data_IF_278709279016
#
_entry.id   IF_278709279016
#
_cell.length_a   1.000
_cell.length_b   1.000
_cell.length_c   1.000
_cell.angle_alpha   90.00
_cell.angle_beta   90.00
_cell.angle_gamma   90.00
#
_symmetry.space_group_name_H-M   'P 1'
#
loop_
_entity.id
_entity.type
_entity.pdbx_description
1 polymer ?
#
# COMPACT_ATOMS: atom_id res chain seq x y z
N UNK A 1 21.56 24.19 2.68
CA UNK A 1 20.11 23.90 2.67
C UNK A 1 19.68 22.60 3.44
N UNK A 2 19.22 22.80 4.62
CA UNK A 2 18.78 21.43 4.70
C UNK A 2 17.24 21.04 4.65
N UNK A 3 16.96 20.51 3.95
CA UNK A 3 15.36 19.61 4.13
C UNK A 3 15.25 19.09 5.35
N UNK A 4 14.13 19.43 6.39
CA UNK A 4 14.02 19.32 7.48
C UNK A 4 12.56 18.52 7.61
N UNK A 5 11.47 18.22 6.62
CA UNK A 5 10.13 17.57 6.41
C UNK A 5 9.88 16.78 4.98
N UNK A 6 9.80 15.51 4.67
CA UNK A 6 9.50 15.29 3.48
C UNK A 6 7.77 14.84 3.83
N UNK A 7 6.86 15.59 2.93
CA UNK A 7 5.53 14.85 2.50
C UNK A 7 5.85 13.74 1.49
N UNK A 8 5.29 12.96 1.87
CA UNK A 8 5.42 11.60 1.05
C UNK A 8 4.16 10.99 0.92
N UNK A 9 3.33 11.29 -0.48
CA UNK A 9 2.22 10.80 -0.78
C UNK A 9 2.31 9.65 -2.00
N UNK A 10 1.71 8.52 -1.86
CA UNK A 10 1.39 7.62 -2.19
C UNK A 10 0.07 7.87 -2.76
N UNK A 11 0.14 7.32 -4.15
CA UNK A 11 -1.33 7.28 -4.82
C UNK A 11 -1.22 5.55 -5.17
N UNK A 12 -2.07 5.16 -4.10
CA UNK A 12 -1.94 3.96 -4.49
C UNK A 12 -2.50 3.18 -5.81
N UNK A 13 -1.85 2.49 -6.84
CA UNK A 13 -2.35 1.79 -7.42
C UNK A 13 -1.71 2.50 -9.48
N UNK A 14 -1.53 3.76 -8.51
CA UNK A 14 -1.46 4.85 -9.75
C UNK A 14 -0.09 4.06 -10.74
N UNK A 15 0.16 3.46 -11.50
CA UNK A 15 1.04 2.77 -12.63
C UNK A 15 1.11 3.65 -13.43
N UNK A 16 2.43 3.88 -14.34
CA UNK A 16 2.52 4.64 -15.22
C UNK A 16 3.51 3.88 -16.55
N UNK A 17 2.48 2.79 -16.82
CA UNK A 17 3.12 1.90 -18.18
C UNK A 17 4.01 0.81 -17.47
N UNK A 18 3.71 -0.57 -18.72
CA UNK A 18 4.25 -1.28 -18.10
C UNK A 18 5.82 -1.43 -17.73
N UNK A 19 6.46 -2.35 -16.50
CA UNK A 19 7.15 -2.47 -16.20
C UNK A 19 7.88 -3.84 -17.23
N UNK A 20 9.46 -3.35 -17.04
CA UNK A 20 10.70 -4.15 -17.92
C UNK A 20 10.43 -5.56 -17.86
N UNK A 21 9.73 -6.26 -16.49
CA UNK A 21 9.11 -7.81 -16.23
C UNK A 21 7.87 -7.79 -16.06
N UNK A 22 6.95 -6.87 -16.53
CA UNK A 22 5.45 -7.08 -16.92
C UNK A 22 5.31 -8.72 -17.85
N UNK A 23 5.81 -8.86 -19.05
CA UNK A 23 5.62 -10.07 -19.07
C UNK A 23 5.22 -11.25 -18.32
N UNK A 24 6.47 -11.29 -17.27
CA UNK A 24 6.50 -12.64 -16.32
C UNK A 24 4.94 -12.71 -15.09
N UNK A 25 4.17 -11.39 -15.41
CA UNK A 25 3.02 -11.35 -14.19
C UNK A 25 1.82 -11.68 -15.32
N UNK A 26 2.07 -11.53 -16.86
CA UNK A 26 0.96 -11.20 -18.08
C UNK A 26 0.39 -9.53 -18.07
N UNK A 27 1.08 -9.08 -17.75
CA UNK A 27 0.88 -7.92 -17.64
C UNK A 27 1.21 -6.90 -18.65
N UNK A 28 1.47 -7.14 -19.67
CA UNK A 28 2.57 -6.49 -21.08
C UNK A 28 0.75 -5.56 -21.58
N UNK A 29 1.37 -4.21 -22.24
CA UNK A 29 0.85 -3.38 -22.20
C UNK A 29 -0.25 -2.82 -21.09
N UNK A 30 -0.25 -2.80 -19.82
CA UNK A 30 -0.36 -2.47 -19.01
C UNK A 30 0.26 -0.98 -18.91
N UNK A 31 -0.90 0.61 -18.49
CA UNK A 31 -0.84 1.51 -18.34
C UNK A 31 -2.16 2.05 -17.20
N UNK A 32 -1.65 2.19 -16.53
CA UNK A 32 -3.24 2.59 -15.40
C UNK A 32 -3.47 4.22 -15.55
N UNK A 33 -2.15 4.99 -15.48
CA UNK A 33 -2.37 6.67 -15.29
C UNK A 33 -2.83 6.95 -17.05
N UNK A 34 -1.73 6.43 -18.10
CA UNK A 34 -2.24 6.71 -19.34
C UNK A 34 -3.45 5.85 -19.99
N UNK A 35 -3.79 5.16 -20.14
CA UNK A 35 -5.20 4.33 -20.52
C UNK A 35 -5.98 4.89 -19.45
N UNK A 36 -6.40 5.32 -18.23
CA UNK A 36 -6.90 6.39 -17.79
C UNK A 36 -7.31 7.20 -18.17
N UNK A 37 -6.39 8.46 -18.50
CA UNK A 37 -6.14 9.58 -19.76
C UNK A 37 -6.77 9.07 -20.98
N UNK A 38 -6.66 7.97 -21.48
CA UNK A 38 -7.09 7.78 -22.84
C UNK A 38 -8.84 7.82 -22.59
N UNK A 39 -8.88 6.63 -21.89
CA UNK A 39 -10.47 6.45 -22.36
C UNK A 39 -11.26 7.76 -21.26
N UNK A 40 -10.93 8.83 -20.71
CA UNK A 40 -11.26 9.82 -19.99
C UNK A 40 -11.54 11.22 -20.69
N UNK A 41 -10.86 10.98 -21.80
CA UNK A 41 -10.87 11.87 -23.05
C UNK A 41 -9.78 13.24 -22.68
N UNK A 42 -8.76 12.71 -21.52
CA UNK A 42 -8.08 13.54 -20.45
C UNK A 42 -7.64 13.35 -19.51
N UNK A 43 -7.53 13.94 -18.50
CA UNK A 43 -7.61 14.62 -17.44
C UNK A 43 -6.40 16.22 -16.88
N UNK A 44 -8.31 16.61 -16.37
CA UNK A 44 -7.37 18.10 -15.61
C UNK A 44 -6.57 18.01 -14.55
N UNK A 45 -5.69 17.90 -14.48
CA UNK A 45 -4.25 17.76 -13.28
C UNK A 45 -3.60 18.56 -13.63
N UNK A 46 -3.37 19.70 -13.74
CA UNK A 46 -2.52 21.66 -13.51
C UNK A 46 -1.56 20.86 -12.93
N UNK A 47 -1.80 20.90 -11.85
CA UNK A 47 -0.46 20.81 -10.85
C UNK A 47 0.27 19.71 -10.99
N UNK A 48 -0.63 18.58 -11.33
CA UNK A 48 0.79 16.99 -11.74
C UNK A 48 1.87 17.17 -13.03
N UNK A 49 0.25 18.17 -13.92
CA UNK A 49 1.46 18.15 -15.10
C UNK A 49 2.53 19.78 -15.08
N UNK A 50 2.47 20.69 -13.98
CA UNK A 50 3.41 21.62 -13.68
C UNK A 50 4.58 20.79 -12.90
N UNK A 51 4.46 20.08 -12.27
CA UNK A 51 5.57 19.36 -11.73
C UNK A 51 6.20 18.25 -12.29
N UNK A 52 5.25 18.30 -13.84
CA UNK A 52 6.58 17.33 -14.98
C UNK A 52 5.74 16.01 -15.12
N UNK A 53 4.50 15.48 -14.51
CA UNK A 53 3.76 14.09 -14.53
C UNK A 53 4.51 13.83 -16.04
N UNK A 54 3.70 14.44 -17.60
CA UNK A 54 3.49 14.08 -18.60
C UNK A 54 5.57 14.17 -19.43
N UNK A 55 5.99 14.97 -18.70
CA UNK A 55 7.37 14.90 -18.96
C UNK A 55 7.97 13.48 -18.45
N UNK A 56 7.54 12.73 -18.00
CA UNK A 56 7.75 11.18 -17.66
C UNK A 56 8.30 10.30 -19.14
N UNK A 57 9.56 9.79 -19.21
CA UNK A 57 9.50 8.85 -20.41
C UNK A 57 8.93 8.07 -20.45
N UNK A 58 8.31 7.55 -21.34
CA UNK A 58 7.16 6.89 -22.13
C UNK A 58 5.65 7.06 -21.10
N UNK A 59 5.13 8.46 -20.54
CA UNK A 59 4.14 8.39 -20.11
C UNK A 59 3.22 8.94 -21.66
N UNK A 60 2.60 8.36 -21.87
CA UNK A 60 1.17 8.39 -22.75
C UNK A 60 -0.11 9.29 -22.42
N UNK A 61 -0.60 9.88 -23.43
CA UNK A 61 -2.00 10.66 -23.37
C UNK A 61 -2.25 11.46 -22.07
N UNK A 62 -0.76 12.30 -21.24
CA UNK A 62 -0.84 13.28 -20.82
C UNK A 62 -0.40 14.44 -21.37
N UNK A 63 -0.31 15.43 -20.63
CA UNK A 63 0.13 16.48 -21.46
C UNK A 63 1.66 16.88 -20.68
N UNK A 64 2.55 17.51 -21.41
CA UNK A 64 3.66 18.13 -21.12
C UNK A 64 3.95 19.35 -20.96
N UNK A 65 4.34 19.75 -19.76
CA UNK A 65 5.02 21.41 -19.20
C UNK A 65 5.89 21.65 -20.11
N UNK A 66 6.38 22.54 -20.35
CA UNK A 66 7.47 23.27 -21.09
C UNK A 66 8.57 24.03 -19.86
N UNK A 67 8.25 23.86 -19.17
CA UNK A 67 9.05 24.70 -17.64
C UNK A 67 8.69 23.70 -16.43
N UNK A 68 8.61 22.39 -16.21
CA UNK A 68 8.59 21.80 -14.99
C UNK A 68 9.20 22.51 -13.95
N UNK A 69 8.43 22.87 -12.94
CA UNK A 69 8.84 23.33 -11.54
C UNK A 69 9.27 22.13 -10.02
N UNK A 70 8.90 20.33 -10.81
CA UNK A 70 9.29 19.50 -10.22
C UNK A 70 10.59 18.48 -10.73
N UNK A 71 11.04 18.08 -10.51
CA UNK A 71 11.93 16.86 -10.55
C UNK A 71 10.95 15.38 -10.80
N UNK A 72 11.59 14.90 -11.92
CA UNK A 72 10.09 13.82 -12.72
C UNK A 72 11.03 12.90 -13.03
N UNK A 73 10.21 11.42 -12.61
CA UNK A 73 10.80 10.04 -13.31
C UNK A 73 10.07 9.04 -13.32
N UNK A 74 10.37 7.75 -13.29
CA UNK A 74 10.03 6.94 -12.64
C UNK A 74 10.34 5.75 -11.81
N UNK A 75 9.93 5.50 -11.61
CA UNK A 75 10.82 3.70 -10.83
C UNK A 75 9.97 2.08 -10.89
N UNK A 76 11.07 1.22 -11.37
CA UNK A 76 10.78 0.08 -11.06
C UNK A 76 10.86 -0.71 -9.84
N UNK A 77 9.73 -1.87 -10.12
CA UNK A 77 9.89 -2.40 -8.50
C UNK A 77 11.29 -3.48 -8.78
N UNK A 78 12.10 -3.74 -7.98
CA UNK A 78 12.89 -5.31 -8.30
C UNK A 78 11.99 -6.67 -7.01
N UNK A 79 11.25 -5.97 -5.95
CA UNK A 79 10.70 -7.24 -5.36
C UNK A 79 9.50 -7.94 -6.18
N UNK A 80 9.81 -9.68 -5.48
CA UNK A 80 8.87 -10.64 -6.42
C UNK A 80 7.26 -10.46 -6.38
N UNK A 81 6.73 -9.40 -6.07
CA UNK A 81 5.15 -8.78 -6.05
C UNK A 81 4.76 -7.82 -6.24
N UNK A 82 3.73 -7.79 -6.39
CA UNK A 82 2.59 -6.36 -7.43
C UNK A 82 1.48 -6.17 -6.33
N UNK A 83 1.72 -6.05 -5.06
CA UNK A 83 1.47 -5.59 -3.87
C UNK A 83 1.02 -4.43 -2.90
N UNK A 84 0.46 -3.81 -2.56
CA UNK A 84 0.45 -2.77 -1.92
C UNK A 84 1.87 -2.99 -0.59
N UNK A 85 1.74 -4.13 -0.12
CA UNK A 85 2.28 -3.94 1.33
C UNK A 85 4.03 -4.33 0.39
N UNK A 86 4.22 -5.07 -0.42
CA UNK A 86 5.43 -4.89 -0.88
C UNK A 86 6.12 -4.06 -1.43
N UNK A 87 5.51 -3.47 -2.39
CA UNK A 87 5.46 -1.95 -2.97
C UNK A 87 5.79 -0.99 -1.72
N UNK A 88 5.50 -0.62 -0.77
CA UNK A 88 5.64 0.28 0.18
C UNK A 88 6.92 0.00 0.72
N UNK A 89 7.12 -1.67 1.15
CA UNK A 89 8.17 -1.96 1.51
C UNK A 89 9.35 -1.77 0.95
N UNK A 90 9.01 -2.08 -0.54
CA UNK A 90 10.28 -1.54 -1.63
C UNK A 90 10.47 -0.02 -1.23
N UNK A 91 9.73 0.86 -1.11
CA UNK A 91 9.76 2.24 -1.19
C UNK A 91 10.82 2.69 0.28
N UNK A 92 10.57 1.59 1.18
CA UNK A 92 11.34 2.09 2.78
C UNK A 92 12.52 1.13 2.93
N UNK A 93 12.95 0.51 1.79
CA UNK A 93 14.40 -0.03 1.11
C UNK A 93 14.20 -1.34 1.76
N UNK A 94 13.34 -2.12 1.90
CA UNK A 94 12.95 -3.38 2.27
C UNK A 94 13.23 -4.11 0.73
N UNK A 95 13.94 -4.84 0.47
CA UNK A 95 13.91 -6.03 -0.41
C UNK A 95 12.91 -7.76 -0.58
N UNK A 96 11.85 -7.76 -1.41
CA UNK A 96 11.16 -8.86 -0.83
C UNK A 96 11.39 -9.87 -2.37
N UNK A 97 12.46 -10.92 -2.23
CA UNK A 97 12.81 -11.55 -2.93
C UNK A 97 11.65 -12.53 -3.58
N UNK A 98 10.34 -13.25 -2.90
CA UNK A 98 9.85 -13.69 -3.11
C UNK A 98 8.83 -13.04 -3.09
N UNK A 99 7.47 -13.48 -3.73
CA UNK A 99 5.89 -12.83 -3.18
C UNK A 99 5.18 -13.21 -2.19
N UNK A 100 4.16 -13.11 -1.76
CA UNK A 100 3.83 -13.53 -0.32
C UNK A 100 3.23 -14.66 -0.99
N UNK A 101 3.00 -16.03 -0.13
CA UNK A 101 2.42 -17.01 -0.39
C UNK A 101 1.11 -17.16 -0.58
N UNK A 102 0.48 -17.48 -1.33
CA UNK A 102 -0.95 -17.83 -1.78
C UNK A 102 -0.75 -19.39 -1.75
N UNK A 103 -2.75 -20.09 -1.50
CA UNK A 103 -3.08 -21.03 -1.08
C UNK A 103 -4.12 -21.86 -2.08
N UNK A 104 -4.17 -21.61 -2.94
CA UNK A 104 -5.31 -22.37 -3.94
C UNK A 104 -6.04 -23.10 -3.50
N UNK A 105 -5.14 -24.43 -2.81
CA UNK A 105 -5.28 -25.68 -2.57
C UNK A 105 -6.44 -25.87 -0.88
N UNK A 106 -5.98 -24.66 -0.19
CA UNK A 106 -5.83 -24.25 1.39
C UNK A 106 -4.21 -24.69 1.84
N UNK A 107 -4.44 -24.88 3.23
CA UNK A 107 -3.43 -24.26 4.20
C UNK A 107 -2.89 -25.83 4.02
N UNK A 108 -1.31 -26.15 4.23
CA UNK A 108 -0.81 -27.47 4.51
C UNK A 108 -1.47 -28.22 6.00
N UNK A 109 -1.47 -29.14 5.74
CA UNK A 109 -2.09 -29.99 7.12
C UNK A 109 -1.10 -29.92 8.76
N UNK A 110 0.15 -29.92 8.33
CA UNK A 110 1.18 -29.16 9.60
C UNK A 110 0.88 -27.91 9.56
N UNK A 111 0.31 -26.87 9.09
CA UNK A 111 0.02 -25.47 9.58
C UNK A 111 -1.16 -25.57 10.91
N UNK A 112 -2.13 -26.10 10.15
CA UNK A 112 -3.47 -26.07 10.46
C UNK A 112 -3.63 -27.61 11.66
N UNK A 113 -2.67 -28.55 12.07
CA UNK A 113 -2.14 -28.80 12.79
C UNK A 113 -1.73 -28.67 14.10
N UNK A 114 -0.87 -27.44 13.69
CA UNK A 114 0.00 -26.58 14.72
C UNK A 114 -1.05 -25.80 15.41
N UNK A 115 -1.75 -25.26 14.12
CA UNK A 115 -2.72 -24.16 14.64
C UNK A 115 -3.90 -24.86 15.75
N UNK A 116 -4.04 -25.49 15.33
CA UNK A 116 -5.44 -26.59 16.45
C UNK A 116 -4.71 -27.13 17.59
N UNK A 117 -3.81 -27.13 17.99
CA UNK A 117 -2.43 -27.71 19.11
C UNK A 117 -2.65 -26.87 20.17
N UNK A 118 -1.93 -25.23 18.96
CA UNK A 118 -1.63 -24.10 19.79
C UNK A 118 -2.51 -23.04 20.74
N UNK A 119 -3.67 -23.57 19.37
CA UNK A 119 -4.77 -22.78 20.21
C UNK A 119 -5.58 -23.75 20.99
N UNK A 120 -5.90 -25.02 21.16
CA UNK A 120 -6.87 -25.60 21.92
C UNK A 120 -8.24 -25.91 21.19
N UNK A 121 -8.46 -25.75 20.00
CA UNK A 121 -9.70 -25.74 19.63
C UNK A 121 -9.89 -27.20 18.75
N UNK A 122 -11.24 -27.44 19.16
CA UNK A 122 -11.31 -28.76 18.80
C UNK A 122 -11.45 -29.41 16.96
N UNK A 123 -10.76 -28.45 16.47
CA UNK A 123 -10.73 -28.66 14.84
C UNK A 123 -10.80 -27.38 14.24
N UNK A 124 -10.69 -27.59 13.07
CA UNK A 124 -11.25 -26.38 12.22
C UNK A 124 -12.46 -26.50 10.76
N UNK A 125 -12.95 -25.32 10.34
CA UNK A 125 -14.23 -25.89 9.59
C UNK A 125 -13.64 -25.32 8.25
N UNK A 126 -13.78 -25.73 7.42
CA UNK A 126 -13.35 -25.47 5.82
C UNK A 126 -11.63 -25.65 5.04
N UNK A 127 -10.70 -24.63 5.50
CA UNK A 127 -9.61 -25.08 4.91
C UNK A 127 -8.99 -24.73 3.58
N UNK A 128 -10.47 -23.94 2.98
CA UNK A 128 -9.87 -23.80 1.50
C UNK A 128 -10.45 -22.30 0.97
N UNK A 129 -10.10 -21.89 -0.36
CA UNK A 129 -10.46 -20.38 -0.89
C UNK A 129 -12.24 -20.52 -0.87
N UNK A 130 -12.63 -18.86 -0.43
CA UNK A 130 -14.01 -18.87 -0.08
C UNK A 130 -14.27 -17.30 0.02
N UNK A 131 -15.51 -16.99 -0.75
CA UNK A 131 -16.05 -15.83 0.06
C UNK A 131 -16.52 -16.00 1.37
N UNK A 132 -16.13 -14.70 2.32
CA UNK A 132 -16.01 -14.80 3.86
C UNK A 132 -17.50 -14.94 4.12
N UNK A 133 -18.52 -13.91 3.15
CA UNK A 133 -19.93 -14.32 3.76
C UNK A 133 -20.81 -15.35 3.39
N UNK A 134 -20.38 -16.05 2.22
CA UNK A 134 -20.77 -17.25 1.96
C UNK A 134 -19.95 -18.44 2.68
N UNK A 135 -19.03 -18.22 3.18
CA UNK A 135 -19.15 -19.43 3.84
C UNK A 135 -19.54 -19.58 5.35
N UNK A 136 -19.33 -18.45 5.85
CA UNK A 136 -20.09 -18.12 7.29
C UNK A 136 -22.16 -18.68 7.37
N UNK A 137 -22.08 -18.13 5.78
CA UNK A 137 -23.53 -18.40 5.63
C UNK A 137 -23.62 -19.81 6.05
N UNK A 138 -22.72 -20.58 4.73
CA UNK A 138 -22.91 -21.78 4.68
C UNK A 138 -21.97 -22.81 6.41
N UNK A 139 -21.71 -22.77 6.90
CA UNK A 139 -20.67 -23.10 8.14
C UNK A 139 -21.13 -23.00 9.41
N UNK A 140 -21.57 -21.54 9.09
CA UNK A 140 -22.25 -20.76 10.56
C UNK A 140 -23.43 -21.86 11.78
N UNK A 141 -23.75 -22.16 11.16
CA UNK A 141 -25.00 -23.21 12.41
C UNK A 141 -23.62 -24.34 13.16
N UNK A 142 -23.02 -25.22 12.03
CA UNK A 142 -21.70 -26.14 12.44
C UNK A 142 -20.67 -25.43 13.53
N UNK A 143 -20.42 -24.51 12.85
CA UNK A 143 -19.51 -23.67 14.08
C UNK A 143 -20.12 -23.58 15.23
N UNK A 144 -21.89 -23.42 15.40
CA UNK A 144 -22.01 -23.22 16.82
C UNK A 144 -22.36 -24.25 17.46
N UNK A 145 -22.71 -25.01 16.68
CA UNK A 145 -23.04 -26.45 17.52
C UNK A 145 -21.54 -27.32 17.69
N UNK A 146 -20.27 -26.72 16.87
CA UNK A 146 -18.94 -27.35 17.28
C UNK A 146 -18.12 -26.47 18.05
N UNK A 147 -18.17 -25.70 18.10
CA UNK A 147 -17.34 -24.33 18.42
C UNK A 147 -15.56 -24.76 17.36
N UNK A 148 -16.05 -24.89 16.17
CA UNK A 148 -14.94 -25.12 15.77
C UNK A 148 -14.58 -23.69 14.89
N UNK A 149 -13.63 -23.05 14.86
CA UNK A 149 -13.16 -22.09 14.05
C UNK A 149 -13.11 -22.14 12.40
N UNK A 150 -14.08 -21.35 11.86
CA UNK A 150 -13.78 -21.38 10.24
C UNK A 150 -12.68 -20.94 9.71
N UNK A 151 -12.26 -22.33 9.16
CA UNK A 151 -10.22 -20.97 8.45
C UNK A 151 -10.99 -21.20 6.85
N UNK A 152 -10.37 -20.29 6.22
CA UNK A 152 -10.47 -19.73 5.17
C UNK A 152 -9.03 -19.05 4.24
N UNK A 153 -9.02 -18.87 3.43
CA UNK A 153 -8.92 -18.23 2.31
C UNK A 153 -9.16 -17.38 0.84
N UNK A 154 -8.23 -16.37 0.34
CA UNK A 154 -8.82 -15.94 -0.86
C UNK A 154 -7.59 -15.88 -1.95
N UNK A 155 -8.21 -14.90 -3.27
CA UNK A 155 -6.79 -15.19 -4.01
C UNK A 155 -5.85 -14.09 -3.34
N UNK A 156 -6.02 -13.48 -2.54
CA UNK A 156 -4.75 -12.54 -1.84
C UNK A 156 -3.98 -13.82 -0.65
N UNK A 157 -2.80 -13.26 -0.38
CA UNK A 157 -2.17 -13.82 0.71
C UNK A 157 -2.46 -13.72 2.02
N UNK A 158 -3.61 -14.47 2.51
CA UNK A 158 -5.10 -14.05 3.55
C UNK A 158 -5.09 -15.71 4.48
N UNK A 159 -4.61 -15.63 5.82
CA UNK A 159 -5.03 -16.77 6.78
C UNK A 159 -6.63 -15.68 7.18
N UNK A 160 -7.64 -16.48 7.18
CA UNK A 160 -8.80 -15.75 7.75
C UNK A 160 -9.56 -16.72 9.13
N UNK A 161 -9.92 -16.30 10.19
CA UNK A 161 -10.21 -17.40 11.11
C UNK A 161 -11.87 -16.32 11.47
N UNK A 162 -12.80 -17.04 11.24
CA UNK A 162 -14.62 -16.37 11.35
C UNK A 162 -14.52 -16.85 12.68
N UNK A 163 -15.55 -16.13 12.80
CA UNK A 163 -16.11 -17.31 14.60
C UNK A 163 -17.42 -16.15 14.80
N UNK A 164 -18.66 -16.80 15.65
CA UNK A 164 -19.74 -16.69 16.17
C UNK A 164 -19.07 -15.98 17.25
N UNK A 165 -19.36 -14.56 17.78
CA UNK A 165 -19.16 -13.82 19.12
C UNK A 165 -19.88 -14.21 20.31
N UNK A 166 -20.72 -15.58 20.45
CA UNK A 166 -21.38 -15.72 21.49
C UNK A 166 -20.65 -17.07 21.57
N UNK A 167 -20.37 -17.76 20.76
CA UNK A 167 -19.50 -18.89 20.50
C UNK A 167 -17.66 -18.64 20.86
N UNK A 168 -17.56 -17.77 20.68
CA UNK A 168 -16.15 -17.73 20.66
C UNK A 168 -15.53 -15.87 20.91
N UNK A 169 -15.40 -15.67 22.22
CA UNK A 169 -15.63 -14.03 22.29
C UNK A 169 -14.72 -13.60 21.55
N UNK A 170 -14.78 -11.96 20.95
CA UNK A 170 -13.67 -11.75 20.40
C UNK A 170 -12.49 -11.84 20.83
N UNK A 171 -11.98 -11.63 21.98
CA UNK A 171 -10.93 -11.35 22.73
C UNK A 171 -10.07 -12.74 22.20
N UNK A 172 -10.76 -14.06 22.52
CA UNK A 172 -10.06 -15.04 21.75
C UNK A 172 -10.49 -15.31 20.38
N UNK A 173 -10.68 -15.08 19.77
CA UNK A 173 -10.55 -15.03 18.39
C UNK A 173 -9.28 -14.50 17.85
N UNK A 174 -9.15 -12.85 18.46
CA UNK A 174 -7.54 -12.58 18.13
C UNK A 174 -6.43 -12.99 19.17
N UNK A 175 -6.88 -13.89 19.89
CA UNK A 175 -5.83 -14.49 20.63
C UNK A 175 -5.13 -15.98 19.02
N UNK A 176 -6.27 -16.36 18.72
CA UNK A 176 -6.42 -17.37 17.71
C UNK A 176 -5.28 -16.57 16.51
N UNK A 177 -5.74 -15.34 16.32
CA UNK A 177 -4.94 -14.87 15.10
C UNK A 177 -3.82 -14.56 15.14
N UNK A 178 -3.83 -13.78 17.06
CA UNK A 178 -2.27 -14.09 16.80
C UNK A 178 -1.49 -15.53 16.85
N UNK A 179 -2.43 -16.37 17.52
CA UNK A 179 -0.99 -17.59 17.39
C UNK A 179 -0.57 -18.20 15.99
N UNK A 180 -1.97 -17.65 14.76
CA UNK A 180 -1.67 -18.12 13.49
C UNK A 180 -0.65 -16.83 13.14
N UNK A 181 -0.49 -15.76 13.15
CA UNK A 181 0.82 -15.16 12.81
C UNK A 181 1.69 -15.57 13.46
N UNK A 182 1.98 -15.88 14.63
CA UNK A 182 3.12 -16.73 15.12
C UNK A 182 3.73 -17.91 14.15
N UNK A 183 2.96 -18.77 14.01
CA UNK A 183 3.04 -19.84 13.19
C UNK A 183 3.60 -19.73 11.60
N UNK A 184 3.00 -18.76 10.71
CA UNK A 184 2.89 -18.27 9.63
C UNK A 184 3.99 -17.27 9.02
N UNK A 185 5.19 -18.07 9.60
CA UNK A 185 6.43 -17.20 9.22
C UNK A 185 7.53 -17.92 7.86
N UNK A 186 8.39 -17.68 7.82
CA UNK A 186 9.20 -17.92 6.42
C UNK A 186 8.59 -17.93 5.17
N UNK A 187 8.50 -19.35 4.71
CA UNK A 187 7.92 -19.74 2.96
C UNK A 187 6.60 -19.27 3.29
N UNK A 188 5.86 -19.42 4.78
CA UNK A 188 4.05 -19.68 4.94
C UNK A 188 3.99 -18.13 5.22
N UNK A 189 4.51 -17.50 4.97
CA UNK A 189 4.29 -15.61 6.33
C UNK A 189 3.38 -15.32 5.10
N UNK A 190 2.21 -15.61 5.19
CA UNK A 190 0.77 -14.41 4.82
C UNK A 190 1.02 -13.23 5.09
N UNK A 191 0.55 -12.46 3.85
CA UNK A 191 0.59 -11.19 4.47
C UNK A 191 -0.54 -10.14 5.23
N UNK A 192 -1.05 -11.23 5.46
CA UNK A 192 -2.11 -10.79 7.04
C UNK A 192 -2.64 -12.20 7.44
N UNK A 193 -3.21 -12.12 8.94
CA UNK A 193 -3.79 -12.58 9.37
C UNK A 193 -5.25 -12.11 9.36
N UNK A 194 -6.36 -12.55 9.24
CA UNK A 194 -7.99 -11.65 9.49
C UNK A 194 -8.53 -12.40 10.65
N UNK A 195 -9.22 -11.50 11.92
CA UNK A 195 -10.16 -12.04 12.55
C UNK A 195 -11.69 -11.55 12.00
N UNK A 196 -12.44 -12.20 11.85
CA UNK A 196 -13.97 -12.02 11.06
C UNK A 196 -15.05 -12.36 11.71
N UNK A 197 -15.21 -11.96 12.92
CA UNK A 197 -16.08 -12.14 14.27
C UNK A 197 -17.51 -11.83 13.22
N UNK A 198 -18.56 -12.82 13.45
CA UNK A 198 -19.74 -12.42 12.83
C UNK A 198 -20.85 -12.90 14.01
N UNK A 199 -22.54 -12.37 13.85
CA UNK A 199 -23.39 -12.82 14.61
C UNK A 199 -24.75 -13.50 13.49
N UNK A 200 -25.53 -13.61 14.90
CA UNK A 200 -26.76 -14.29 14.01
C UNK A 200 -27.30 -15.60 13.98
N UNK A 201 -28.13 -16.14 13.32
CA UNK A 201 -28.44 -17.86 13.41
C UNK A 201 -29.08 -18.33 12.35
N UNK A 202 -29.24 -19.45 12.32
CA UNK A 202 -29.89 -20.06 11.10
C UNK A 202 -29.68 -19.66 9.46
N UNK A 203 -28.45 -19.63 9.61
CA UNK A 203 -28.23 -19.04 8.26
C UNK A 203 -27.91 -18.08 7.89
N UNK A 204 -28.59 -17.16 8.76
CA UNK A 204 -29.01 -15.46 8.56
C UNK A 204 -27.68 -15.29 9.63
N UNK A 205 -26.50 -14.65 9.16
CA UNK A 205 -25.41 -14.20 9.23
C UNK A 205 -24.74 -13.18 8.87
N UNK A 206 -24.09 -12.16 9.84
CA UNK A 206 -23.67 -11.06 9.77
C UNK A 206 -22.75 -10.65 9.85
N UNK A 207 -21.29 -10.29 9.17
CA UNK A 207 -20.02 -9.76 10.13
C UNK A 207 -20.44 -8.53 11.02
N UNK A 208 -19.54 -8.17 11.86
CA UNK A 208 -19.64 -7.68 12.97
C UNK A 208 -18.10 -6.43 12.28
N UNK A 209 -18.36 -5.35 12.82
CA UNK A 209 -17.20 -4.35 12.97
C UNK A 209 -16.18 -4.55 13.41
N UNK A 210 -16.13 -5.71 14.61
CA UNK A 210 -14.78 -6.27 15.23
C UNK A 210 -14.11 -7.13 13.92
N UNK A 211 -13.89 -6.87 13.14
CA UNK A 211 -12.43 -7.34 12.40
C UNK A 211 -11.47 -6.50 12.79
N UNK A 212 -10.18 -7.47 13.10
CA UNK A 212 -9.05 -7.18 13.02
C UNK A 212 -7.95 -7.81 12.27
N UNK A 213 -7.38 -7.51 11.73
CA UNK A 213 -6.10 -7.41 10.57
C UNK A 213 -4.70 -7.83 11.55
N UNK A 214 -4.03 -9.00 11.42
CA UNK A 214 -2.73 -9.43 11.97
C UNK A 214 -1.82 -9.00 10.81
N UNK A 215 -1.02 -8.19 10.32
CA UNK A 215 -0.45 -7.89 9.33
C UNK A 215 0.88 -8.10 9.72
N UNK A 216 1.96 -9.21 8.78
CA UNK A 216 2.89 -8.95 8.80
C UNK A 216 4.05 -8.06 8.88
N UNK A 217 4.62 -8.24 10.44
CA UNK A 217 5.71 -7.05 10.34
C UNK A 217 6.66 -6.94 9.43
N UNK A 218 6.93 -5.69 8.49
CA UNK A 218 8.49 -5.60 7.75
C UNK A 218 9.50 -5.95 8.94
N UNK A 219 10.50 -5.91 8.41
CA UNK A 219 11.83 -5.38 9.10
C UNK A 219 11.83 -4.16 9.37
N UNK A 220 12.82 -4.10 10.27
CA UNK A 220 12.93 -3.05 11.06
C UNK A 220 13.94 -2.21 10.39
N UNK A 221 15.40 -3.07 9.69
CA UNK A 221 15.98 -2.56 9.29
C UNK A 221 15.49 -1.62 7.76
N UNK A 222 15.25 -0.43 7.99
CA UNK A 222 13.97 0.49 7.23
C UNK A 222 14.21 1.72 7.26
N UNK A 223 14.25 2.54 6.02
CA UNK A 223 14.17 3.91 6.45
C UNK A 223 13.52 4.52 7.63
N UNK A 224 12.01 4.24 7.82
CA UNK A 224 11.23 4.54 8.74
C UNK A 224 11.71 4.42 10.24
N UNK A 225 12.57 3.49 10.29
CA UNK A 225 12.81 2.98 11.94
C UNK A 225 14.06 4.07 12.33
N UNK A 226 15.06 4.37 10.62
CA UNK A 226 16.10 4.79 11.05
C UNK A 226 15.81 6.63 11.40
N UNK A 227 14.80 6.87 10.66
CA UNK A 227 14.21 8.21 10.76
C UNK A 227 13.99 8.41 12.21
N UNK A 228 12.98 7.53 12.62
CA UNK A 228 12.39 7.61 14.56
C UNK A 228 13.45 7.40 15.03
N UNK A 229 14.70 6.43 14.66
CA UNK A 229 15.38 6.42 16.06
C UNK A 229 16.59 7.06 15.82
N UNK A 230 16.83 8.64 15.00
CA UNK A 230 17.25 9.89 15.11
C UNK A 230 16.40 10.71 15.70
N UNK A 231 15.19 10.31 16.26
CA UNK A 231 14.10 11.38 17.19
C UNK A 231 13.30 12.39 16.38
N UNK A 232 13.22 11.90 14.92
CA UNK A 232 12.31 12.45 14.05
C UNK A 232 10.97 11.77 14.13
N UNK A 233 10.25 12.61 13.63
CA UNK A 233 8.89 12.45 13.38
C UNK A 233 8.54 11.35 12.22
N UNK A 234 7.65 10.14 12.31
CA UNK A 234 7.61 9.71 11.15
C UNK A 234 6.26 9.03 11.39
N UNK A 235 5.50 10.19 10.77
CA UNK A 235 3.58 9.84 10.73
C UNK A 235 2.79 9.41 9.56
N UNK A 236 1.94 8.27 9.98
CA UNK A 236 1.61 7.74 9.14
C UNK A 236 0.06 7.94 8.67
N UNK A 237 -0.61 8.20 7.86
CA UNK A 237 -1.49 9.01 7.31
C UNK A 237 -2.38 7.99 6.18
N UNK A 238 -3.50 7.74 6.66
CA UNK A 238 -4.45 6.01 5.59
C UNK A 238 -4.24 5.00 6.41
N UNK A 239 -3.67 4.10 5.52
CA UNK A 239 -3.24 2.54 5.59
C UNK A 239 -1.72 2.56 6.19
N UNK A 240 -1.02 3.26 6.21
CA UNK A 240 0.08 3.46 6.53
C UNK A 240 0.78 2.44 7.57
N UNK A 241 -0.28 2.72 8.55
CA UNK A 241 -0.26 1.60 10.01
C UNK A 241 -0.29 0.47 9.50
N UNK A 242 -1.17 -0.36 9.21
CA UNK A 242 -1.67 -1.39 8.49
C UNK A 242 -0.22 -1.87 7.59
N UNK A 243 -0.15 -1.26 6.50
CA UNK A 243 0.79 -1.60 5.73
C UNK A 243 2.49 -2.23 6.35
N UNK A 244 2.70 -1.44 7.66
CA UNK A 244 3.79 -1.56 8.03
C UNK A 244 3.71 -2.18 9.80
N UNK A 245 2.96 -2.61 9.96
CA UNK A 245 2.35 -3.34 11.45
C UNK A 245 2.79 -2.06 12.04
N UNK A 246 1.99 -0.70 12.07
CA UNK A 246 2.77 0.56 13.06
C UNK A 246 4.91 0.34 12.87
N UNK A 247 5.52 -0.49 12.88
CA UNK A 247 6.39 -0.61 12.68
C UNK A 247 7.16 0.95 12.03
N UNK A 248 8.59 1.34 12.55
CA UNK A 248 9.03 3.21 12.36
C UNK A 248 7.76 3.86 12.38
N UNK A 249 6.73 3.62 12.79
CA UNK A 249 5.87 5.18 12.92
C UNK A 249 5.62 5.77 14.44
N UNK A 250 5.67 6.83 14.58
CA UNK A 250 5.86 7.85 15.80
C UNK A 250 4.56 7.96 16.23
N UNK A 251 3.67 8.38 14.76
CA UNK A 251 2.51 8.24 15.02
C UNK A 251 1.52 7.83 13.72
N UNK A 252 0.34 7.98 13.95
CA UNK A 252 -0.54 7.38 12.81
C UNK A 252 -2.11 8.06 13.03
N UNK A 253 -2.47 8.15 11.85
CA UNK A 253 -3.97 8.38 11.85
C UNK A 253 -4.66 7.92 10.54
N UNK A 254 -5.75 6.47 10.82
CA UNK A 254 -6.45 6.29 9.70
C UNK A 254 -7.46 7.06 9.28
N UNK A 255 -7.83 7.13 8.19
CA UNK A 255 -8.76 7.88 7.20
C UNK A 255 -9.67 7.12 6.31
N UNK A 256 -11.00 8.09 5.94
CA UNK A 256 -12.09 7.02 5.39
C UNK A 256 -12.15 6.40 3.85
N UNK A 257 -11.48 8.14 3.12
CA UNK A 257 -11.22 8.28 2.13
C UNK A 257 -9.71 8.84 1.70
N UNK A 258 -9.76 9.34 0.48
CA UNK A 258 -8.61 10.19 0.07
C UNK A 258 -8.60 11.64 0.03
N UNK A 259 -10.17 12.27 0.13
CA UNK A 259 -10.28 13.65 0.51
C UNK A 259 -9.95 13.65 2.09
N UNK A 260 -10.48 12.76 3.07
CA UNK A 260 -9.92 12.70 4.77
C UNK A 260 -8.37 12.32 4.75
N UNK A 261 -7.79 12.06 3.95
CA UNK A 261 -5.96 11.76 3.64
C UNK A 261 -5.34 12.86 3.30
N UNK A 262 -6.08 13.74 2.36
CA UNK A 262 -5.53 15.05 2.06
C UNK A 262 -5.60 15.96 3.39
N UNK A 263 -6.75 15.98 3.94
CA UNK A 263 -7.11 17.21 4.65
C UNK A 263 -6.38 17.01 6.61
N UNK A 264 -6.18 15.07 6.70
CA UNK A 264 -4.84 14.72 7.57
C UNK A 264 -3.81 15.40 7.24
N UNK A 265 -3.31 15.17 6.01
CA UNK A 265 -1.97 15.50 5.59
C UNK A 265 -1.50 17.23 5.37
N UNK A 266 -2.52 17.86 5.35
CA UNK A 266 -2.55 19.20 5.20
C UNK A 266 -2.29 19.82 6.98
N UNK A 267 -3.41 18.89 8.01
CA UNK A 267 -3.11 19.38 9.19
C UNK A 267 -1.68 18.91 9.87
N UNK A 268 -1.04 17.67 9.65
CA UNK A 268 0.28 17.49 9.86
C UNK A 268 1.10 18.67 9.27
N UNK A 269 1.30 19.52 7.80
CA UNK A 269 1.82 19.97 7.30
C UNK A 269 2.10 21.48 8.03
N UNK A 270 0.54 21.95 8.59
CA UNK A 270 1.07 23.12 9.64
C UNK A 270 1.37 22.74 10.74
N UNK A 271 1.69 21.98 11.49
CA UNK A 271 2.67 21.62 12.45
C UNK A 271 4.08 21.87 12.30
N UNK A 272 4.61 22.26 13.60
CA UNK A 272 5.89 22.10 13.60
C UNK A 272 6.54 20.87 13.82
N UNK A 273 6.33 19.99 12.50
CA UNK A 273 7.06 18.43 12.99
C UNK A 273 8.25 18.25 11.88
N UNK A 274 9.20 17.36 12.42
CA UNK A 274 10.45 17.11 11.52
C UNK A 274 10.78 15.93 11.28
N UNK A 275 10.89 15.22 9.95
CA UNK A 275 11.26 14.04 9.41
C UNK A 275 9.98 13.65 8.33
N UNK A 276 9.15 12.66 8.80
CA UNK A 276 8.20 12.40 7.37
C UNK A 276 6.53 12.22 7.14
N UNK A 277 6.27 12.83 6.40
CA UNK A 277 4.44 12.70 6.76
C UNK A 277 4.22 11.94 5.74
N UNK A 278 3.75 10.49 5.82
CA UNK A 278 3.85 9.67 4.89
C UNK A 278 2.13 9.21 4.79
N UNK A 279 1.45 9.65 3.68
CA UNK A 279 0.14 9.43 3.38
C UNK A 279 -0.04 8.11 2.17
N UNK A 280 -0.97 6.81 2.45
CA UNK A 280 -1.49 6.24 1.30
C UNK A 280 -2.47 7.02 1.25
N UNK A 281 -3.23 7.11 -0.23
CA UNK A 281 -4.31 7.15 -0.62
C UNK A 281 -5.41 6.41 -1.33
N UNK A 282 -6.06 5.59 -0.65
CA UNK A 282 -5.93 3.77 -1.22
C UNK A 282 -7.23 4.03 -1.96
N UNK A 283 -7.96 5.12 -2.34
CA UNK A 283 -9.28 4.92 -2.85
C UNK A 283 -8.88 4.41 -4.65
N UNK A 284 -7.99 4.64 -5.01
CA UNK A 284 -7.68 4.85 -6.47
C UNK A 284 -7.26 2.94 -6.67
N UNK A 285 -6.92 2.51 -5.70
CA UNK A 285 -6.76 0.78 -5.66
C UNK A 285 -7.92 0.40 -5.34
N UNK A 286 -9.01 0.55 -3.96
CA UNK A 286 -9.43 -0.43 -3.74
C UNK A 286 -10.96 0.45 -4.11
N UNK A 287 -11.50 1.34 -4.25
CA UNK A 287 -12.48 2.02 -4.96
C UNK A 287 -12.84 1.93 -6.45
N UNK A 288 -11.60 2.66 -6.96
CA UNK A 288 -11.53 2.62 -8.79
C UNK A 288 -10.99 1.31 -9.25
N UNK A 289 -9.52 1.01 -9.43
CA UNK A 289 -8.87 0.04 -9.75
C UNK A 289 -9.33 -1.37 -10.11
N UNK A 290 -9.27 -2.10 -8.58
CA UNK A 290 -10.22 -3.39 -8.86
C UNK A 290 -11.97 -4.04 -9.34
N UNK A 291 -12.19 -2.34 -9.58
CA UNK A 291 -13.97 -2.36 -9.60
C UNK A 291 -13.32 -1.62 -11.27
N UNK A 292 -12.85 -1.60 -11.79
CA UNK A 292 -12.70 -0.85 -13.53
C UNK A 292 -13.02 0.34 -13.55
N UNK A 293 -13.20 1.08 -12.87
CA UNK A 293 -13.94 1.89 -12.66
C UNK A 293 -12.99 3.39 -13.45
N UNK A 294 -12.87 3.54 -14.38
CA UNK A 294 -11.48 4.01 -15.57
C UNK A 294 -12.43 5.87 -14.94
N UNK A 295 -13.56 6.18 -14.65
CA UNK A 295 -14.02 7.16 -14.43
C UNK A 295 -14.33 7.87 -13.36
N UNK A 296 -14.72 6.96 -12.48
CA UNK A 296 -14.20 7.39 -10.86
C UNK A 296 -12.69 7.17 -10.58
N UNK A 297 -11.89 6.43 -11.16
CA UNK A 297 -10.84 6.63 -10.97
C UNK A 297 -9.89 8.09 -11.49
N UNK A 298 -10.33 8.57 -12.96
CA UNK A 298 -9.96 9.63 -13.47
C UNK A 298 -10.86 11.39 -12.45
N UNK A 299 -11.93 10.90 -11.79
CA UNK A 299 -12.03 11.98 -11.08
C UNK A 299 -11.18 12.17 -9.79
N UNK A 300 -11.06 11.08 -9.36
CA UNK A 300 -9.85 11.12 -7.84
C UNK A 300 -8.70 11.45 -8.30
N UNK A 301 -8.22 11.51 -9.69
CA UNK A 301 -7.03 12.62 -9.74
C UNK A 301 -6.92 13.62 -9.84
N UNK A 302 -8.24 14.28 -10.22
CA UNK A 302 -8.48 15.54 -10.76
C UNK A 302 -9.02 16.29 -9.37
N UNK A 303 -9.53 15.31 -8.56
CA UNK A 303 -9.89 15.33 -6.92
C UNK A 303 -8.58 16.05 -6.53
N UNK A 304 -7.59 14.70 -6.40
CA UNK A 304 -6.23 15.04 -6.27
C UNK A 304 -5.45 16.26 -6.74
N UNK A 305 -5.57 16.36 -7.64
CA UNK A 305 -4.55 17.53 -8.55
C UNK A 305 -5.17 18.80 -7.42
N UNK A 306 -6.86 18.84 -7.17
CA UNK A 306 -7.09 20.17 -7.01
C UNK A 306 -6.78 20.71 -5.55
N UNK A 307 -6.38 19.18 -4.53
CA UNK A 307 -5.96 19.30 -3.24
C UNK A 307 -4.94 19.36 -2.93
N UNK A 308 -3.93 19.11 -4.27
CA UNK A 308 -2.28 19.40 -4.25
C UNK A 308 -1.99 20.47 -4.33
N UNK A 309 -2.58 21.63 -5.03
CA UNK A 309 -2.83 22.95 -4.92
C UNK A 309 -2.00 23.42 -3.42
N UNK A 310 -2.99 22.82 -2.59
CA UNK A 310 -2.82 23.29 -1.55
C UNK A 310 -2.28 23.13 -0.13
N UNK A 311 -1.44 21.76 -0.65
CA UNK A 311 0.02 21.22 -0.54
C UNK A 311 1.51 21.86 -0.36
N UNK A 312 0.97 22.01 -2.18
CA UNK A 312 2.69 23.33 -2.52
C UNK A 312 2.35 24.26 -1.84
N UNK A 313 1.27 25.15 -1.68
CA UNK A 313 1.31 26.27 -0.94
C UNK A 313 1.50 26.70 0.75
N UNK A 314 1.25 25.38 1.02
CA UNK A 314 1.39 25.18 2.60
C UNK A 314 2.75 24.84 2.75
N UNK A 315 3.50 24.30 1.89
CA UNK A 315 5.42 23.99 2.20
C UNK A 315 6.38 24.92 1.99
N UNK A 316 6.77 24.64 3.66
CA UNK A 316 7.89 25.60 4.05
C UNK A 316 9.35 25.16 3.33
N UNK A 317 9.98 26.21 3.04
CA UNK A 317 11.05 26.69 2.41
C UNK A 317 11.85 24.99 2.62
N UNK A 318 12.12 24.64 3.44
CA UNK A 318 12.66 23.02 4.16
C UNK A 318 12.14 21.94 3.86
N UNK A 319 10.81 22.14 3.53
CA UNK A 319 10.13 20.45 3.19
C UNK A 319 10.42 20.04 1.73
N UNK A 320 10.53 18.69 1.24
CA UNK A 320 10.51 18.13 -0.21
C UNK A 320 8.83 17.34 0.12
N UNK A 321 8.71 17.71 -1.21
CA UNK A 321 7.43 16.71 -1.57
C UNK A 321 7.62 15.47 -2.33
N UNK A 322 7.08 14.16 -2.35
CA UNK A 322 7.52 13.23 -3.04
C UNK A 322 5.96 12.31 -3.56
N UNK A 323 5.56 12.26 -4.95
CA UNK A 323 4.55 11.70 -4.67
C UNK A 323 5.20 10.81 -5.62
N UNK A 324 4.29 9.24 -5.79
CA UNK A 324 4.54 8.15 -5.85
C UNK A 324 3.84 7.01 -6.23
N UNK A 325 3.65 5.63 -6.32
CA UNK A 325 2.86 4.96 -6.19
C UNK A 325 3.75 4.00 -5.80
N UNK A 326 2.50 2.14 -5.42
CA UNK A 326 3.32 1.22 -5.10
C UNK A 326 3.12 0.20 -6.21
N UNK A 327 2.19 0.25 -6.91
CA UNK A 327 2.16 -0.67 -8.34
C UNK A 327 1.24 0.01 -9.01
N UNK A 328 0.34 -0.82 -10.20
CA UNK A 328 -0.43 -0.07 -10.77
C UNK A 328 -2.01 -1.19 -10.50
N UNK A 329 -3.18 -0.57 -11.32
CA UNK A 329 -4.16 -1.59 -10.85
C UNK A 329 -4.90 -0.58 -12.24
N UNK A 330 -4.51 -0.91 -13.43
CA UNK A 330 -5.38 -0.49 -14.84
C UNK A 330 -6.69 -0.49 -15.03
N UNK A 331 -7.69 -0.19 -14.24
CA UNK A 331 -9.16 0.05 -14.64
C UNK A 331 -9.58 -0.44 -16.00
N UNK A 332 -8.85 -0.13 -17.29
CA UNK A 332 -9.12 -0.41 -18.66
C UNK A 332 -8.80 -1.88 -18.90
N UNK A 333 -7.47 -2.42 -18.28
CA UNK A 333 -6.35 -3.34 -18.56
C UNK A 333 -7.86 -4.67 -18.36
N UNK A 334 -6.95 -6.05 -18.88
CA UNK A 334 -7.92 -7.69 -18.58
C UNK A 334 -8.04 -7.57 -17.06
N UNK A 335 -9.04 -8.38 -16.80
CA UNK A 335 -8.99 -8.71 -14.78
C UNK A 335 -9.59 -7.64 -14.16
N UNK A 336 -8.74 -8.10 -12.71
CA UNK A 336 -9.39 -6.56 -11.76
C UNK A 336 -8.14 -7.03 -11.01
N UNK A 337 -6.87 -7.28 -11.15
CA UNK A 337 -5.94 -7.34 -10.14
C UNK A 337 -4.70 -6.44 -10.51
N UNK A 338 -3.61 -6.61 -9.82
CA UNK A 338 -2.65 -4.95 -9.68
C UNK A 338 -2.17 -5.61 -11.35
N UNK A 339 -1.36 -4.68 -11.53
CA UNK A 339 -0.40 -4.64 -12.83
C UNK A 339 0.84 -4.02 -12.61
N UNK A 340 1.84 -5.15 -12.95
CA UNK A 340 3.44 -5.03 -12.98
C UNK A 340 3.67 -3.78 -13.50
N UNK A 341 3.65 -2.43 -13.09
CA UNK A 341 4.22 -1.03 -14.22
C UNK A 341 5.35 -0.41 -13.42
N UNK A 342 5.80 0.55 -13.82
CA UNK A 342 6.76 1.52 -13.47
C UNK A 342 5.69 2.76 -12.32
N UNK A 343 6.27 2.95 -11.44
CA UNK A 343 5.55 4.46 -10.85
C UNK A 343 6.61 5.33 -10.90
N UNK A 344 5.24 6.58 -11.30
CA UNK A 344 5.73 7.92 -11.36
C UNK A 344 6.55 7.98 -10.23
N UNK A 345 7.41 9.60 -9.99
CA UNK A 345 8.32 10.01 -9.00
C UNK A 345 7.92 11.57 -9.61
N UNK A 346 7.37 12.00 -8.40
CA UNK A 346 7.22 13.59 -8.79
C UNK A 346 8.23 14.41 -7.59
N UNK A 347 9.17 14.98 -7.25
CA UNK A 347 9.80 15.54 -6.56
C UNK A 347 9.66 16.98 -6.35
N UNK A 348 9.22 18.01 -5.40
CA UNK A 348 9.35 19.00 -5.46
C UNK A 348 9.72 19.79 -3.99
N UNK A 349 10.18 21.14 -4.54
CA UNK A 349 11.11 21.84 -3.17
C UNK A 349 11.76 23.06 -3.47
N UNK A 350 11.15 23.79 -2.55
CA UNK A 350 11.65 25.11 -3.09
C UNK A 350 12.93 25.49 -3.30
N UNK A 351 13.37 24.69 -2.17
CA UNK A 351 15.42 24.18 -2.14
C UNK A 351 15.78 23.24 -3.40
N UNK A 352 14.59 22.92 -4.21
CA UNK A 352 15.66 22.54 -4.83
C UNK A 352 15.73 22.59 -6.54
N UNK A 353 16.21 21.86 -7.55
CA UNK A 353 16.59 22.28 -8.71
C UNK A 353 14.98 21.96 -9.09
N UNK A 354 15.11 22.95 -10.91
CA UNK A 354 13.48 22.74 -11.41
C UNK A 354 13.78 21.48 -12.47
N UNK A 355 12.58 21.25 -13.05
CA UNK A 355 12.72 20.44 -14.34
C UNK A 355 13.74 19.97 -14.66
N UNK A 356 14.03 18.78 -14.13
CA UNK A 356 15.29 17.60 -13.41
C UNK A 356 15.01 16.35 -14.30
N UNK A 357 14.88 15.68 -15.18
CA UNK A 357 14.71 14.68 -15.79
C UNK A 357 15.41 13.50 -14.86
N UNK A 358 15.14 12.37 -13.63
CA UNK A 358 15.70 12.02 -12.98
C UNK A 358 15.56 10.65 -13.82
N UNK A 359 15.05 10.19 -15.14
CA UNK A 359 14.69 8.94 -16.05
C UNK A 359 14.34 8.17 -15.18
N UNK A 360 14.43 6.92 -15.40
CA UNK A 360 14.27 5.42 -14.60
C UNK A 360 14.72 4.95 -13.84
N UNK A 361 14.58 4.85 -12.55
CA UNK A 361 15.21 4.70 -11.24
C UNK A 361 15.02 3.18 -11.17
N UNK A 362 15.79 2.00 -10.49
CA UNK A 362 16.10 0.56 -11.01
C UNK A 362 15.08 0.03 -9.67
N UNK A 363 14.58 0.94 -9.01
CA UNK A 363 13.98 0.25 -7.45
C UNK A 363 13.56 1.58 -6.82
N UNK A 364 11.88 1.29 -6.47
CA UNK A 364 11.55 1.93 -5.65
C UNK A 364 12.08 2.54 -4.36
N UNK A 365 12.89 1.75 -3.69
CA UNK A 365 14.46 1.94 -2.76
C UNK A 365 14.94 2.97 -3.01
N UNK A 366 15.17 3.93 -3.82
CA UNK A 366 15.56 4.97 -4.39
C UNK A 366 15.57 6.28 -3.75
N UNK A 367 13.95 6.14 -3.06
CA UNK A 367 13.03 7.57 -2.30
C UNK A 367 14.11 6.97 -1.17
N UNK A 368 14.44 5.78 -0.94
CA UNK A 368 14.53 5.34 0.99
C UNK A 368 15.76 5.85 0.57
N UNK A 369 16.75 5.36 0.01
CA UNK A 369 18.17 5.90 -0.28
C UNK A 369 17.92 7.42 -0.48
N UNK A 370 17.49 8.17 -0.71
CA UNK A 370 17.40 9.52 -0.63
C UNK A 370 17.25 10.50 0.17
N UNK A 371 15.93 9.77 1.05
CA UNK A 371 16.04 10.01 2.29
C UNK A 371 16.82 9.70 3.19
N UNK A 372 17.69 8.77 3.35
CA UNK A 372 18.81 8.19 4.42
C UNK A 372 19.63 9.37 3.78
N UNK A 373 20.28 9.63 2.44
CA UNK A 373 21.10 11.11 2.60
C UNK A 373 21.03 12.36 3.08
N UNK A 374 19.11 12.52 3.10
CA UNK A 374 18.69 14.00 3.80
C UNK A 374 18.84 13.71 4.96
N UNK A 375 18.44 12.66 5.86
CA UNK A 375 18.26 13.12 7.42
C UNK A 375 19.50 12.31 7.90
N UNK A 376 20.55 12.16 7.23
CA UNK A 376 21.82 11.28 7.73
C UNK A 376 21.99 10.37 8.32
N UNK A 377 21.19 9.21 7.74
CA UNK A 377 20.68 8.35 8.48
C UNK A 377 22.16 7.01 8.12
N UNK A 378 22.39 5.81 8.51
CA UNK A 378 22.61 4.98 7.58
C UNK A 378 21.93 4.55 6.35
N UNK A 379 22.94 4.05 5.29
CA UNK A 379 22.24 3.65 3.93
C UNK A 379 21.37 2.63 3.62
N UNK A 380 20.09 2.50 3.09
CA UNK A 380 19.22 1.19 2.99
C UNK A 380 20.36 0.07 2.27
N UNK A 381 19.81 -1.02 2.38
CA UNK A 381 20.59 -2.45 1.34
C UNK A 381 20.49 -1.99 -0.08
N UNK A 382 19.14 -1.29 -0.50
CA UNK A 382 18.88 -1.25 -2.07
C UNK A 382 18.62 -0.06 -2.64
N UNK A 383 19.03 0.76 -3.61
CA UNK A 383 18.67 2.12 -4.06
C UNK A 383 19.55 2.81 -3.96
N UNK A 384 19.85 3.42 -5.16
CA UNK A 384 20.40 4.98 -5.11
C UNK A 384 19.65 5.93 -4.86
N UNK A 385 20.51 6.82 -3.99
CA UNK A 385 20.19 8.15 -4.02
C UNK A 385 20.26 8.85 -5.35
N UNK A 386 18.99 9.93 -5.89
CA UNK A 386 19.03 11.00 -6.42
C UNK A 386 19.58 12.39 -6.05
N UNK A 387 19.53 12.40 -4.76
CA UNK A 387 19.84 13.80 -4.29
C UNK A 387 20.70 14.56 -4.99
N UNK A 388 21.69 14.58 -5.42
CA UNK A 388 22.80 14.61 -6.06
C UNK A 388 22.19 15.17 -7.36
N UNK A 389 21.10 15.03 -7.88
CA UNK A 389 20.37 15.47 -9.26
C UNK A 389 19.62 16.57 -8.71
N UNK A 390 19.09 16.52 -7.77
CA UNK A 390 17.78 17.12 -7.45
C UNK A 390 18.48 19.02 -6.59
N UNK A 391 19.56 18.47 -5.92
CA UNK A 391 20.03 19.22 -5.03
C UNK A 391 21.05 20.50 -5.91
#
# INVERSE_FOLDING_TARGET
MNINRIIWIVLDSVGIGEARDAAKFGDEGADTLGHTAGANGGLDIPNMVKLGIGNIDGAHNLEKCDNPIGCFGKLAEVSAGKDTTIGHWEMAGIYSPDPFPVYPEGFPDSIIDEFVKKTGVPGILCNKPASGTQIIAELGDEHVATGKPIVYTSGDSVFQIACHEDVVPVERLYEMCETARHILTGKNAVARVIARPFVGENGNYKRTPNRRDFSLKPSEDNILCRVRDKGLDVIGVGKIHDIFAGVGLTESKHTNDNQDGMDVTLDYMKQDNKGIIYTNLVEFDSTWGHRRDYKGYARGLEEFDDRLSQVLDTMKDTDMLVITADHGCDPTYKGTDHTREYVPLLVYGKCLKHGVNLGTGDTYADIAQTLAGIFGTEPVKIGKSFLNKIM
#
